data_IF_761967619725
#
_entry.id   IF_761967619725
#
_cell.length_a   1.000
_cell.length_b   1.000
_cell.length_c   1.000
_cell.angle_alpha   90.00
_cell.angle_beta   90.00
_cell.angle_gamma   90.00
#
_symmetry.space_group_name_H-M   'P 1'
#
loop_
_entity.id
_entity.type
_entity.pdbx_description
1 polymer ?
#
# COMPACT_ATOMS: atom_id res chain seq x y z
N UNK A 1 -25.14 -5.29 -27.37
CA UNK A 1 -25.24 -4.98 -25.89
C UNK A 1 -24.50 -6.17 -24.86
N UNK A 2 -23.66 -4.97 -24.39
CA UNK A 2 -22.86 -5.20 -23.36
C UNK A 2 -22.46 -3.94 -22.50
N UNK A 3 -23.11 -2.96 -22.07
CA UNK A 3 -22.49 -1.82 -21.57
C UNK A 3 -21.61 -2.58 -20.36
N UNK A 4 -20.45 -2.21 -19.65
CA UNK A 4 -20.07 -3.14 -18.69
C UNK A 4 -19.52 -0.91 -18.28
N UNK A 5 -20.92 -0.78 -17.65
CA UNK A 5 -20.94 0.50 -16.83
C UNK A 5 -20.53 0.48 -15.26
N UNK A 6 -19.75 0.64 -15.14
CA UNK A 6 -19.14 0.78 -14.27
C UNK A 6 -18.13 2.11 -14.07
N UNK A 7 -18.97 2.60 -13.26
CA UNK A 7 -18.71 4.24 -12.62
C UNK A 7 -17.88 3.81 -11.35
N UNK A 8 -16.57 4.81 -11.84
CA UNK A 8 -15.32 4.42 -10.28
C UNK A 8 -14.98 5.69 -10.72
N UNK A 9 -15.04 6.82 -9.82
CA UNK A 9 -14.06 7.63 -10.06
C UNK A 9 -12.84 7.71 -10.23
N UNK A 10 -12.47 7.95 -11.07
CA UNK A 10 -11.15 8.45 -11.87
C UNK A 10 -10.73 10.09 -10.56
N UNK A 11 -10.43 9.94 -9.57
CA UNK A 11 -9.60 11.25 -9.00
C UNK A 11 -8.68 10.81 -9.93
N UNK A 12 -7.91 11.46 -10.81
CA UNK A 12 -6.62 11.40 -11.60
C UNK A 12 -5.49 12.50 -10.64
N UNK A 13 -5.46 12.17 -9.34
CA UNK A 13 -4.42 12.15 -8.83
C UNK A 13 -3.48 11.57 -9.18
N UNK A 14 -2.54 12.27 -10.15
CA UNK A 14 -1.20 11.77 -10.66
C UNK A 14 -0.68 11.42 -9.20
N UNK A 15 -0.26 10.40 -9.29
CA UNK A 15 0.83 9.57 -8.22
C UNK A 15 1.86 10.22 -8.02
N UNK A 16 1.83 11.58 -7.42
CA UNK A 16 3.48 11.55 -7.27
C UNK A 16 4.53 11.22 -6.11
N UNK A 17 4.11 10.08 -5.59
CA UNK A 17 4.56 9.16 -4.80
C UNK A 17 5.43 7.82 -5.87
N UNK A 18 6.68 8.00 -5.42
CA UNK A 18 7.70 7.35 -6.00
C UNK A 18 8.01 5.57 -4.95
N UNK A 19 7.14 6.10 -3.84
CA UNK A 19 7.26 5.22 -2.70
C UNK A 19 6.74 4.24 -2.93
N UNK A 20 7.50 2.54 -2.63
CA UNK A 20 7.24 1.67 -3.47
C UNK A 20 6.70 0.72 -4.59
N UNK A 21 6.93 1.89 -5.04
CA UNK A 21 6.66 1.58 -6.79
C UNK A 21 6.94 0.65 -7.34
N UNK A 22 6.57 -0.49 -7.80
CA UNK A 22 7.78 -1.92 -8.45
C UNK A 22 7.39 -2.83 -7.07
N UNK A 23 6.97 -2.63 -6.24
CA UNK A 23 7.13 -3.40 -5.21
C UNK A 23 5.66 -3.72 -5.11
N UNK A 24 5.09 -3.01 -4.73
CA UNK A 24 3.19 -3.40 -4.32
C UNK A 24 2.44 -2.53 -5.78
N UNK A 25 1.04 -2.97 -5.42
CA UNK A 25 0.28 -2.53 -6.84
C UNK A 25 -0.14 -1.23 -6.44
N UNK A 26 -0.80 -0.48 -7.30
CA UNK A 26 -1.01 0.89 -7.18
C UNK A 26 -2.23 0.85 -6.04
N UNK A 27 -3.13 -0.05 -6.21
CA UNK A 27 -4.16 0.50 -4.75
C UNK A 27 -3.85 0.33 -3.60
N UNK A 28 -2.69 -0.23 -2.80
CA UNK A 28 -2.05 -0.62 -1.88
C UNK A 28 -1.10 0.65 -1.36
N UNK A 29 -0.55 1.07 -2.92
CA UNK A 29 0.14 2.17 -2.93
C UNK A 29 -0.63 3.58 -2.15
N UNK A 30 -1.77 4.15 -3.06
CA UNK A 30 -2.57 4.62 -2.57
C UNK A 30 -3.26 4.37 -1.15
N UNK A 31 -3.62 3.75 -0.65
CA UNK A 31 -4.00 3.37 0.68
C UNK A 31 -2.92 3.74 1.60
N UNK A 32 -1.95 3.34 1.72
CA UNK A 32 -0.15 4.14 2.38
C UNK A 32 -0.29 5.54 2.15
N UNK A 33 -0.40 6.10 1.10
CA UNK A 33 -0.63 8.04 0.76
C UNK A 33 -1.78 8.16 1.76
N UNK A 34 -3.31 8.09 1.75
CA UNK A 34 -4.44 8.07 2.48
C UNK A 34 -3.29 8.21 3.92
N UNK A 35 -2.93 7.05 4.69
CA UNK A 35 -2.65 7.32 5.75
C UNK A 35 -1.00 7.68 6.00
N UNK A 36 -0.86 8.61 5.15
CA UNK A 36 0.22 9.56 4.81
C UNK A 36 1.52 8.49 5.07
N UNK A 37 1.60 7.66 4.79
CA UNK A 37 2.93 6.82 4.84
C UNK A 37 3.35 6.70 3.57
N UNK A 38 4.37 7.01 3.82
CA UNK A 38 5.38 7.75 2.55
C UNK A 38 6.97 7.15 2.87
N UNK A 39 7.17 6.33 3.41
CA UNK A 39 8.38 6.01 4.36
C UNK A 39 8.69 4.57 5.27
N UNK A 40 9.77 3.90 5.09
CA UNK A 40 9.76 2.76 5.84
C UNK A 40 9.53 2.81 7.10
N UNK A 41 10.22 3.89 7.92
CA UNK A 41 10.11 4.22 9.01
C UNK A 41 8.77 4.61 9.61
N UNK A 42 8.14 5.09 9.07
CA UNK A 42 6.71 5.69 9.08
C UNK A 42 5.76 4.29 9.04
N UNK A 43 6.09 3.16 8.13
CA UNK A 43 5.55 1.73 8.07
C UNK A 43 5.70 1.25 9.48
N UNK A 44 6.76 1.39 9.87
CA UNK A 44 7.69 0.46 10.84
C UNK A 44 6.78 0.99 12.21
N UNK A 45 5.97 2.39 12.23
CA UNK A 45 5.08 2.82 13.51
C UNK A 45 3.71 1.94 13.70
N UNK A 46 3.45 1.04 12.23
CA UNK A 46 2.38 0.51 12.40
C UNK A 46 2.14 -1.30 12.23
N UNK A 47 1.47 -2.15 12.56
CA UNK A 47 1.45 -3.62 12.34
C UNK A 47 1.05 -3.65 11.77
N UNK A 48 1.66 -4.85 11.24
CA UNK A 48 1.31 -5.71 10.23
C UNK A 48 -0.30 -5.87 10.25
N UNK A 49 -1.01 -6.34 10.78
CA UNK A 49 -2.70 -5.92 11.18
C UNK A 49 -3.05 -5.02 10.45
N UNK A 50 -2.86 -3.31 11.48
CA UNK A 50 -3.15 -2.38 10.64
C UNK A 50 -3.08 -2.07 9.26
N UNK A 51 -1.78 -2.29 8.54
CA UNK A 51 -1.41 -2.38 7.03
C UNK A 51 -2.45 -3.43 6.37
N UNK A 52 -2.84 -4.51 7.00
CA UNK A 52 -3.90 -5.55 6.21
C UNK A 52 -5.13 -4.78 6.35
N UNK A 53 -5.32 -4.12 7.50
CA UNK A 53 -6.86 -3.49 7.05
C UNK A 53 -6.94 -2.55 6.16
N UNK A 54 -6.09 -1.80 5.45
CA UNK A 54 -6.15 -1.05 4.35
C UNK A 54 -6.68 -1.39 3.39
N UNK A 55 -7.69 -0.50 2.58
CA UNK A 55 -7.85 -0.95 1.31
C UNK A 55 -6.97 -1.16 0.06
N UNK A 56 -6.63 -2.09 -0.22
CA UNK A 56 -5.74 -2.03 -0.82
C UNK A 56 -4.63 -3.45 -0.91
N UNK A 57 -4.53 -3.41 0.65
CA UNK A 57 -3.15 -4.87 0.80
C UNK A 57 -4.23 -5.70 1.06
N UNK A 58 -4.06 -6.64 0.32
CA UNK A 58 -4.19 -8.18 -0.19
C UNK A 58 -2.71 -9.01 0.56
N UNK A 59 -3.30 -10.69 0.40
CA UNK A 59 -2.01 -11.39 0.98
C UNK A 59 -0.53 -10.96 0.21
N UNK A 60 -1.02 -10.85 -1.34
CA UNK A 60 0.43 -11.14 -2.25
C UNK A 60 0.95 -9.38 -2.29
N UNK A 61 0.12 -8.36 -1.83
CA UNK A 61 0.63 -7.08 -1.36
C UNK A 61 1.20 -7.39 -0.17
N UNK A 62 0.97 -7.67 0.80
CA UNK A 62 1.53 -7.79 2.30
C UNK A 62 2.78 -8.68 2.36
N UNK A 63 2.69 -9.81 1.78
CA UNK A 63 4.13 -10.58 1.81
C UNK A 63 5.21 -10.17 0.76
N UNK A 64 5.03 -9.31 -0.37
CA UNK A 64 5.83 -8.23 -0.92
C UNK A 64 6.62 -7.35 -0.34
N UNK A 65 5.68 -6.80 0.68
CA UNK A 65 5.75 -5.25 1.65
C UNK A 65 6.34 -5.89 2.73
N UNK A 66 6.47 -7.37 3.04
CA UNK A 66 7.12 -7.90 4.12
C UNK A 66 8.96 -8.26 3.73
N UNK A 67 8.79 -8.74 2.45
CA UNK A 67 10.21 -8.79 2.06
C UNK A 67 10.79 -7.44 1.77
N UNK A 68 10.19 -6.72 1.50
CA UNK A 68 11.33 -5.80 1.10
C UNK A 68 11.47 -4.69 2.44
N UNK A 69 10.34 -4.58 3.40
CA UNK A 69 10.50 -4.12 4.73
C UNK A 69 12.10 -4.61 5.42
N UNK A 70 12.07 -6.56 5.54
CA UNK A 70 12.73 -7.30 5.67
C UNK A 70 14.63 -6.77 4.87
N UNK A 71 14.21 -6.39 3.82
CA UNK A 71 15.74 -6.42 2.86
C UNK A 71 16.46 -5.01 3.12
N UNK A 72 15.55 -4.46 4.06
CA UNK A 72 16.15 -2.80 4.54
C UNK A 72 15.95 -2.92 5.94
N UNK A 73 15.80 -4.05 6.61
CA UNK A 73 16.24 -4.50 8.14
C UNK A 73 15.26 -3.32 8.93
N UNK A 74 14.33 -3.37 8.25
CA UNK A 74 12.50 -2.97 8.87
C UNK A 74 11.44 -4.11 9.49
N UNK A 75 11.16 -3.98 10.59
CA UNK A 75 10.18 -4.44 10.47
C UNK A 75 8.58 -3.93 10.92
N UNK A 76 7.59 -4.26 11.09
CA UNK A 76 6.46 -3.77 11.44
C UNK A 76 6.55 -3.50 13.58
N UNK A 77 5.70 -2.50 13.83
CA UNK A 77 5.43 -2.75 15.38
C UNK A 77 5.31 -4.24 15.92
N UNK A 78 5.48 -4.45 16.60
CA UNK A 78 5.26 -5.94 17.30
C UNK A 78 4.09 -5.11 18.19
N UNK A 79 2.65 -5.70 17.80
CA UNK A 79 1.75 -5.30 18.71
C UNK A 79 0.72 -6.57 18.74
#
# INVERSE_FOLDING_TARGET
MAKCLSSICVVSHVVEGDFLKGIIAMPARRALEKEKIDSLEKLSDYSEQEIMQLHGFGKNAMQKLKIYMKENQISFKNN
#
